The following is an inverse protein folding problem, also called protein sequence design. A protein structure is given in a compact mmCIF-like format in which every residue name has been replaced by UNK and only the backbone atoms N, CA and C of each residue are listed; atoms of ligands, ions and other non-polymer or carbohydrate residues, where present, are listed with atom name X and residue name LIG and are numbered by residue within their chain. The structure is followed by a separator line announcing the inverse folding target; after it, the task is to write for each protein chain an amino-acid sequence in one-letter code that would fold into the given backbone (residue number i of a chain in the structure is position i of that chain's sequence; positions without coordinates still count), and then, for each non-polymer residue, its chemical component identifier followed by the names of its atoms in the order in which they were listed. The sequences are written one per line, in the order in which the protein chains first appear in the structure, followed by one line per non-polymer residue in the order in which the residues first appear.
data_IF_350015314313
#
_entry.id   IF_350015314313
#
_cell.length_a   1.000
_cell.length_b   1.000
_cell.length_c   1.000
_cell.angle_alpha   90.00
_cell.angle_beta   90.00
_cell.angle_gamma   90.00
#
_symmetry.space_group_name_H-M   'P 1'
#
loop_
_entity.id
_entity.type
_entity.pdbx_description
1 polymer ?
#
# COMPACT_ATOMS: atom_id res chain seq x y z
N UNK A 1 14.22 7.32 -55.89
CA UNK A 1 14.95 7.89 -55.02
C UNK A 1 15.15 7.69 -53.44
N UNK A 2 15.71 6.56 -52.96
CA UNK A 2 15.79 5.77 -51.81
C UNK A 2 16.51 6.54 -51.09
N UNK A 3 15.52 6.79 -50.03
CA UNK A 3 16.29 7.60 -48.91
C UNK A 3 16.87 6.74 -47.82
N UNK A 4 17.49 5.85 -47.54
CA UNK A 4 17.88 5.39 -46.22
C UNK A 4 18.47 6.14 -45.33
N UNK A 5 17.83 6.48 -44.18
CA UNK A 5 17.63 6.80 -42.92
C UNK A 5 19.15 6.06 -41.80
N UNK A 6 20.49 6.75 -42.06
CA UNK A 6 21.74 6.32 -41.20
C UNK A 6 21.26 6.52 -39.68
N UNK A 7 21.36 5.44 -38.72
CA UNK A 7 21.00 5.25 -37.53
C UNK A 7 22.26 6.13 -36.58
N UNK A 8 21.79 6.76 -35.68
CA UNK A 8 22.82 8.18 -35.00
C UNK A 8 23.72 7.33 -33.81
N UNK A 9 24.62 8.14 -33.91
CA UNK A 9 26.11 7.50 -33.10
C UNK A 9 26.31 7.06 -31.53
N UNK A 10 26.44 5.88 -31.09
CA UNK A 10 26.34 5.60 -29.63
C UNK A 10 27.23 6.76 -29.44
N UNK A 11 27.09 7.50 -27.85
CA UNK A 11 27.72 8.31 -27.25
C UNK A 11 28.40 7.19 -25.88
N UNK A 12 29.82 7.33 -25.22
CA UNK A 12 29.61 6.81 -24.06
C UNK A 12 28.69 7.57 -22.87
N UNK A 13 28.70 7.01 -21.69
CA UNK A 13 28.29 6.92 -20.65
C UNK A 13 29.06 8.25 -19.70
N UNK A 14 28.00 9.34 -19.46
CA UNK A 14 28.21 10.38 -18.54
C UNK A 14 28.47 9.83 -17.21
N UNK A 15 29.03 9.23 -16.50
CA UNK A 15 29.07 9.66 -15.01
C UNK A 15 28.29 10.67 -14.07
N UNK A 16 27.06 10.09 -13.51
CA UNK A 16 26.89 11.04 -12.12
C UNK A 16 26.93 10.52 -11.03
N UNK A 17 27.51 11.28 -10.46
CA UNK A 17 28.18 11.06 -8.89
C UNK A 17 26.65 11.71 -8.00
N UNK A 18 25.91 10.61 -7.55
CA UNK A 18 24.81 10.72 -6.76
C UNK A 18 24.21 9.24 -6.52
N UNK A 19 24.67 8.29 -6.61
CA UNK A 19 23.93 6.84 -5.60
C UNK A 19 23.69 6.53 -4.46
N UNK A 20 22.93 7.07 -3.68
CA UNK A 20 21.90 6.86 -2.39
C UNK A 20 22.07 5.52 -1.94
N UNK A 21 22.11 4.90 -1.33
CA UNK A 21 22.74 3.52 -1.04
C UNK A 21 21.12 3.31 -1.08
N UNK A 22 20.73 2.06 -0.87
CA UNK A 22 19.41 1.51 -1.20
C UNK A 22 19.37 0.64 0.08
N UNK A 23 18.16 1.03 1.71
CA UNK A 23 18.75 0.20 2.71
C UNK A 23 18.96 -0.80 2.56
N UNK A 24 20.30 -2.13 2.42
CA UNK A 24 19.71 -3.64 3.05
C UNK A 24 18.55 -3.84 4.30
N UNK A 25 17.19 -4.21 3.51
CA UNK A 25 16.65 -5.21 4.39
C UNK A 25 17.32 -5.42 5.85
N UNK A 26 17.38 -4.94 7.01
CA UNK A 26 17.74 -5.82 8.12
C UNK A 26 17.15 -6.98 8.06
N UNK A 27 18.12 -8.13 8.07
CA UNK A 27 17.91 -9.30 8.63
C UNK A 27 17.36 -8.99 9.94
N UNK A 28 16.44 -10.01 10.39
CA UNK A 28 16.07 -9.92 12.01
C UNK A 28 16.97 -10.48 13.12
N UNK A 29 17.68 -9.61 13.84
CA UNK A 29 18.49 -10.18 14.69
C UNK A 29 17.85 -10.80 15.58
N UNK A 30 17.27 -11.99 15.52
CA UNK A 30 16.41 -12.66 16.90
C UNK A 30 17.65 -12.93 17.96
N UNK A 31 18.25 -12.37 18.81
CA UNK A 31 18.69 -12.45 19.80
C UNK A 31 17.48 -12.28 21.13
N UNK A 32 16.73 -13.04 21.58
CA UNK A 32 16.04 -13.84 22.47
C UNK A 32 16.87 -13.86 23.06
N UNK A 33 17.63 -13.72 24.69
CA UNK A 33 18.39 -14.39 25.53
C UNK A 33 17.70 -15.63 26.35
N UNK A 34 18.14 -17.31 26.01
CA UNK A 34 17.48 -18.41 26.45
C UNK A 34 18.14 -18.63 27.51
N UNK A 35 16.99 -18.44 28.95
CA UNK A 35 17.15 -18.60 29.82
C UNK A 35 16.68 -20.30 30.53
N UNK A 36 17.72 -20.69 29.87
CA UNK A 36 17.33 -22.24 30.79
C UNK A 36 18.94 -23.15 30.43
N UNK A 37 19.68 -22.90 31.34
CA UNK A 37 20.68 -23.84 31.05
C UNK A 37 21.03 -24.07 32.88
N UNK A 38 20.66 -25.21 34.02
CA UNK A 38 20.56 -25.70 34.87
C UNK A 38 22.67 -26.12 35.09
N UNK A 39 23.48 -25.50 36.05
CA UNK A 39 24.50 -25.61 36.82
C UNK A 39 24.32 -27.66 36.88
N UNK A 40 25.43 -28.21 35.27
CA UNK A 40 25.45 -29.48 35.94
C UNK A 40 26.46 -29.83 37.28
N UNK A 41 25.82 -30.58 37.85
CA UNK A 41 26.47 -31.65 39.31
C UNK A 41 27.46 -32.24 38.66
N UNK A 42 28.78 -32.36 38.78
CA UNK A 42 29.26 -33.52 38.93
C UNK A 42 30.62 -33.89 39.68
N UNK A 43 30.16 -35.32 40.64
CA UNK A 43 31.11 -35.57 41.96
C UNK A 43 32.17 -36.53 41.02
N UNK A 44 33.41 -36.53 41.77
CA UNK A 44 34.43 -37.33 42.06
C UNK A 44 34.44 -38.62 40.97
N UNK A 45 36.25 -39.11 40.93
CA UNK A 45 37.14 -39.27 41.85
C UNK A 45 38.07 -39.85 40.53
N UNK A 46 39.45 -40.13 41.12
CA UNK A 46 40.20 -40.03 42.65
C UNK A 46 42.23 -39.68 41.81
N UNK A 47 42.55 -38.95 43.13
CA UNK A 47 43.88 -39.08 43.26
C UNK A 47 44.95 -38.98 42.56
N UNK A 48 45.68 -37.68 42.26
CA UNK A 48 47.11 -37.84 41.96
C UNK A 48 48.24 -38.05 43.47
N UNK A 49 48.95 -38.91 43.55
CA UNK A 49 49.81 -38.75 44.95
C UNK A 49 50.93 -37.73 45.07
N UNK A 50 50.22 -36.18 45.87
CA UNK A 50 51.21 -35.42 46.07
C UNK A 50 51.98 -35.54 47.03
N UNK A 51 53.51 -35.56 47.21
CA UNK A 51 54.35 -35.83 48.85
C UNK A 51 53.86 -34.98 49.77
N UNK A 52 53.47 -35.94 50.68
CA UNK A 52 53.57 -35.07 52.12
C UNK A 52 54.77 -34.48 52.64
N UNK A 53 54.27 -32.84 52.42
CA UNK A 53 55.04 -31.71 52.76
C UNK A 53 54.56 -31.26 54.59
N UNK A 54 55.33 -31.72 55.02
CA UNK A 54 55.40 -31.48 57.26
C UNK A 54 55.35 -30.01 56.82
N UNK A 55 54.27 -29.76 56.39
CA UNK A 55 54.29 -28.15 56.94
C UNK A 55 54.69 -28.05 58.41
N UNK A 56 56.00 -27.74 58.66
CA UNK A 56 56.23 -26.77 59.98
C UNK A 56 55.52 -25.54 60.28
N UNK A 57 54.47 -25.73 61.39
CA UNK A 57 53.54 -24.67 61.67
C UNK A 57 54.54 -23.26 62.20
N UNK A 58 54.74 -22.99 60.63
CA UNK A 58 55.57 -21.61 60.65
C UNK A 58 54.12 -20.82 61.28
N UNK A 59 53.84 -20.06 62.30
CA UNK A 59 52.86 -19.26 62.27
C UNK A 59 52.61 -18.61 60.57
N UNK A 60 51.82 -18.85 59.48
CA UNK A 60 51.66 -17.55 58.69
C UNK A 60 51.10 -16.45 59.67
N UNK A 61 52.25 -15.47 59.13
CA UNK A 61 51.76 -13.87 59.41
C UNK A 61 50.42 -14.07 58.48
N UNK A 62 49.57 -13.69 59.50
CA UNK A 62 47.81 -13.44 59.47
C UNK A 62 48.35 -12.19 58.71
N UNK A 63 48.53 -11.96 57.30
CA UNK A 63 48.16 -10.43 56.60
C UNK A 63 47.25 -10.20 57.46
N UNK A 64 46.91 -8.89 58.68
CA UNK A 64 45.96 -7.89 59.23
C UNK A 64 45.65 -7.45 57.95
N UNK A 65 45.12 -7.43 57.28
CA UNK A 65 44.13 -6.43 56.29
C UNK A 65 44.04 -5.47 57.65
N UNK A 66 44.87 -4.44 57.80
CA UNK A 66 44.32 -3.38 58.65
C UNK A 66 43.11 -2.86 57.72
N UNK A 67 42.20 -2.14 58.68
CA UNK A 67 41.08 -1.43 58.07
C UNK A 67 41.28 -0.30 57.26
N UNK A 68 42.45 -0.02 57.53
CA UNK A 68 42.36 1.20 56.10
C UNK A 68 42.95 0.61 54.27
N UNK A 69 43.38 -0.79 54.64
CA UNK A 69 43.07 -1.52 52.97
C UNK A 69 42.07 -1.67 52.78
N UNK A 70 41.28 -2.61 53.74
CA UNK A 70 39.79 -3.32 53.74
C UNK A 70 39.09 -1.51 53.04
N UNK A 71 38.82 -0.48 53.72
CA UNK A 71 38.26 1.04 53.86
C UNK A 71 38.66 1.34 51.69
N UNK A 72 40.20 1.44 51.84
CA UNK A 72 40.34 2.06 50.31
C UNK A 72 39.86 1.02 48.94
N UNK A 73 39.94 -0.12 49.54
CA UNK A 73 39.49 -1.40 48.55
C UNK A 73 37.42 -1.10 48.42
N UNK A 74 37.04 -0.64 49.52
CA UNK A 74 35.77 -0.75 49.35
C UNK A 74 35.27 0.90 48.73
N UNK A 75 36.30 1.88 48.70
CA UNK A 75 36.38 3.16 48.28
C UNK A 75 36.32 2.89 46.92
N UNK A 76 37.27 2.04 46.32
CA UNK A 76 37.54 2.08 44.72
C UNK A 76 36.48 1.23 44.24
N UNK A 77 36.05 -0.04 44.99
CA UNK A 77 34.63 -0.48 44.56
C UNK A 77 33.53 0.41 44.19
N UNK A 78 33.23 1.45 45.26
CA UNK A 78 32.47 2.24 44.93
C UNK A 78 32.26 3.32 43.80
N UNK A 79 33.71 3.72 43.83
CA UNK A 79 34.16 4.69 42.49
C UNK A 79 34.02 3.91 41.34
N UNK A 80 34.60 2.58 41.04
CA UNK A 80 34.03 1.57 40.16
C UNK A 80 32.83 1.75 39.48
N UNK A 81 31.76 1.59 40.68
CA UNK A 81 30.49 1.19 40.39
C UNK A 81 29.85 2.91 40.51
N UNK A 82 29.74 4.06 40.55
CA UNK A 82 29.75 4.78 40.09
C UNK A 82 30.10 5.22 38.74
N UNK A 83 31.28 4.99 38.37
CA UNK A 83 31.97 5.34 36.80
C UNK A 83 30.76 4.27 36.05
N UNK A 84 30.75 3.35 36.60
CA UNK A 84 29.97 2.47 35.52
C UNK A 84 28.55 3.02 35.80
N UNK A 85 27.32 3.14 36.57
CA UNK A 85 26.35 4.08 36.29
C UNK A 85 26.48 5.03 35.97
N UNK A 86 27.12 5.88 35.78
CA UNK A 86 28.03 6.79 34.44
C UNK A 86 27.78 6.84 33.49
N UNK A 87 28.64 5.38 32.76
CA UNK A 87 28.47 4.88 31.52
C UNK A 87 27.36 4.44 31.45
N UNK A 88 26.60 4.30 31.98
CA UNK A 88 25.43 3.28 31.65
C UNK A 88 24.04 4.35 31.64
N UNK A 89 24.19 5.39 32.42
CA UNK A 89 23.21 6.35 32.03
C UNK A 89 23.60 7.60 31.01
N UNK A 90 24.75 7.26 30.27
CA UNK A 90 25.44 7.67 29.31
C UNK A 90 24.93 7.19 28.26
N UNK A 91 24.62 5.87 28.38
CA UNK A 91 24.50 4.91 26.87
C UNK A 91 22.59 5.16 27.03
N UNK A 92 22.06 5.22 28.16
CA UNK A 92 21.05 4.77 28.25
C UNK A 92 20.07 5.96 27.57
N UNK A 93 20.49 7.44 27.80
CA UNK A 93 20.27 8.69 27.39
C UNK A 93 20.92 8.70 26.25
N UNK A 94 21.90 8.57 25.88
CA UNK A 94 22.15 8.30 23.90
C UNK A 94 21.16 7.24 23.23
N UNK A 95 20.51 6.41 23.35
CA UNK A 95 19.86 5.12 22.56
C UNK A 95 19.05 5.98 23.14
N UNK A 96 18.19 6.47 24.19
CA UNK A 96 16.50 6.81 24.07
C UNK A 96 16.62 8.18 23.01
N UNK A 97 17.68 8.96 23.07
CA UNK A 97 18.37 10.21 21.91
C UNK A 97 17.68 9.45 20.48
N UNK A 98 18.76 8.30 20.12
CA UNK A 98 18.43 7.28 18.72
C UNK A 98 16.81 7.15 18.69
N UNK A 99 16.47 6.53 19.36
CA UNK A 99 15.30 5.77 19.34
C UNK A 99 13.79 7.14 19.06
N UNK A 100 14.21 8.07 20.03
CA UNK A 100 13.29 9.34 19.73
C UNK A 100 13.67 9.82 18.57
N UNK A 101 14.48 9.82 17.90
CA UNK A 101 15.21 10.03 16.87
C UNK A 101 14.60 9.83 15.50
N UNK A 102 14.59 8.19 15.35
CA UNK A 102 13.88 7.32 14.71
C UNK A 102 12.18 7.56 14.63
N UNK A 103 11.94 7.76 15.81
CA UNK A 103 10.22 7.53 15.69
C UNK A 103 9.90 8.67 15.26
N UNK A 104 10.30 10.01 15.26
CA UNK A 104 9.94 11.39 14.65
C UNK A 104 10.63 11.11 12.88
N UNK A 105 11.58 10.62 12.85
CA UNK A 105 11.64 10.22 11.33
C UNK A 105 10.75 9.38 10.64
N UNK A 106 10.12 8.03 11.57
CA UNK A 106 9.27 7.32 10.96
C UNK A 106 8.08 8.40 10.95
N UNK A 107 7.58 9.11 11.30
CA UNK A 107 6.51 9.86 11.39
C UNK A 107 6.33 10.98 10.39
N UNK A 108 7.62 11.46 10.20
CA UNK A 108 8.00 12.41 8.83
C UNK A 108 7.71 10.92 7.82
N UNK A 109 8.33 10.24 7.37
CA UNK A 109 8.71 9.81 6.38
C UNK A 109 7.08 9.20 6.32
N UNK A 110 5.93 8.90 7.32
CA UNK A 110 4.77 8.19 7.08
C UNK A 110 3.95 9.46 6.58
N UNK A 111 4.31 10.79 6.65
CA UNK A 111 3.66 12.19 6.54
C UNK A 111 3.74 12.10 4.89
N UNK A 112 4.76 11.97 4.64
CA UNK A 112 5.82 12.18 3.21
C UNK A 112 5.02 11.24 2.59
N UNK A 113 4.86 9.78 2.75
CA UNK A 113 4.53 8.78 2.16
C UNK A 113 3.07 8.93 1.76
N UNK A 114 2.14 9.30 2.86
CA UNK A 114 0.94 9.41 2.62
C UNK A 114 0.10 10.58 1.49
N UNK A 115 1.15 11.79 1.43
CA UNK A 115 0.92 12.92 0.46
C UNK A 115 1.50 12.50 -0.92
N UNK A 116 2.47 11.94 -0.99
CA UNK A 116 2.91 10.87 -2.19
C UNK A 116 1.77 10.14 -3.12
N UNK A 117 1.31 8.92 -1.55
CA UNK A 117 0.58 8.24 -2.81
C UNK A 117 -0.76 8.69 -2.89
N UNK A 118 -1.51 10.21 -2.29
CA UNK A 118 -2.77 10.97 -2.61
C UNK A 118 -2.68 11.99 -3.66
N UNK A 119 -0.99 11.95 -3.96
CA UNK A 119 -0.84 13.15 -5.40
C UNK A 119 -0.86 12.07 -6.59
N UNK A 120 -0.44 10.72 -6.17
CA UNK A 120 -0.56 9.54 -7.47
C UNK A 120 -1.70 9.12 -7.90
N UNK A 121 -2.86 8.82 -6.47
CA UNK A 121 -4.40 8.98 -6.54
C UNK A 121 -4.75 9.46 -7.33
N UNK A 122 -4.16 11.20 -7.26
CA UNK A 122 -5.17 12.53 -8.23
C UNK A 122 -4.65 12.50 -10.04
N UNK A 123 -2.98 12.02 -9.90
CA UNK A 123 -2.97 11.53 -11.39
C UNK A 123 -3.50 10.55 -12.13
N UNK A 124 -4.02 9.41 -10.99
CA UNK A 124 -4.54 8.54 -11.65
C UNK A 124 -5.61 8.95 -11.97
N UNK A 125 -6.88 9.13 -11.18
CA UNK A 125 -8.32 9.93 -11.46
C UNK A 125 -7.93 10.67 -12.73
N UNK A 126 -7.14 11.64 -12.88
CA UNK A 126 -7.16 12.67 -13.61
C UNK A 126 -6.66 11.99 -14.73
N UNK A 127 -5.91 11.10 -15.20
CA UNK A 127 -5.62 10.25 -16.19
C UNK A 127 -6.94 9.32 -16.87
N UNK A 128 -7.80 8.91 -15.54
CA UNK A 128 -9.04 8.24 -16.15
C UNK A 128 -10.08 8.86 -15.98
N UNK A 129 -10.15 10.31 -16.15
CA UNK A 129 -11.38 11.23 -16.07
C UNK A 129 -12.59 11.25 -17.44
N UNK A 130 -11.69 10.98 -18.69
CA UNK A 130 -12.14 10.85 -19.79
C UNK A 130 -12.82 9.26 -19.97
N UNK A 131 -12.20 8.05 -19.35
CA UNK A 131 -12.34 6.87 -19.32
C UNK A 131 -13.33 5.47 -18.76
N UNK A 132 -13.97 5.20 -19.88
CA UNK A 132 -15.02 4.29 -19.14
C UNK A 132 -15.28 2.87 -19.36
N UNK A 133 -15.50 1.81 -18.88
CA UNK A 133 -15.71 0.77 -18.55
C UNK A 133 -16.77 -0.38 -19.02
N UNK A 134 -16.68 -0.93 -20.17
CA UNK A 134 -17.67 -1.90 -20.69
C UNK A 134 -17.35 -2.87 -20.00
N UNK A 135 -18.59 -4.09 -19.39
CA UNK A 135 -18.60 -5.49 -19.19
C UNK A 135 -19.45 -5.93 -19.80
N UNK A 136 -19.12 -7.18 -20.09
CA UNK A 136 -20.08 -8.09 -21.02
C UNK A 136 -20.13 -7.59 -22.09
N UNK A 137 -19.04 -6.82 -22.95
CA UNK A 137 -19.32 -6.84 -24.42
C UNK A 137 -18.98 -8.04 -25.10
N UNK A 138 -19.44 -8.54 -25.84
CA UNK A 138 -19.22 -10.10 -26.52
C UNK A 138 -18.45 -9.72 -27.35
N UNK A 139 -16.95 -10.88 -27.26
CA UNK A 139 -15.52 -10.87 -28.29
C UNK A 139 -16.67 -11.57 -29.56
N UNK A 140 -15.75 -10.50 -30.75
CA UNK A 140 -15.47 -11.29 -32.02
C UNK A 140 -14.73 -11.57 -32.38
N UNK A 141 -14.06 -12.54 -33.21
CA UNK A 141 -12.93 -12.14 -33.50
C UNK A 141 -12.43 -12.69 -35.13
N UNK A 142 -12.33 -11.72 -36.07
CA UNK A 142 -11.00 -11.36 -35.13
C UNK A 142 -11.51 -9.71 -34.79
N UNK A 143 -11.03 -9.68 -33.43
CA UNK A 143 -11.43 -7.96 -32.75
C UNK A 143 -10.27 -6.94 -32.95
N UNK A 144 -10.64 -5.89 -33.72
CA UNK A 144 -9.77 -4.93 -34.09
C UNK A 144 -10.19 -3.59 -32.97
N UNK A 145 -9.34 -2.47 -32.94
CA UNK A 145 -9.71 -1.25 -32.34
C UNK A 145 -10.71 -0.70 -32.97
N UNK A 146 -10.97 -0.58 -34.67
CA UNK A 146 -12.30 -0.18 -35.64
C UNK A 146 -13.00 -0.92 -35.07
N UNK A 147 -13.58 -2.51 -34.97
CA UNK A 147 -14.69 -3.07 -34.80
C UNK A 147 -15.20 -2.70 -33.14
N UNK A 148 -13.96 -2.90 -32.33
CA UNK A 148 -14.11 -1.74 -31.06
C UNK A 148 -15.46 -0.27 -30.45
N UNK A 149 -14.63 0.34 -31.67
CA UNK A 149 -15.06 1.68 -31.85
C UNK A 149 -16.46 1.60 -32.31
N UNK A 150 -16.80 0.51 -33.49
CA UNK A 150 -17.85 0.59 -34.09
C UNK A 150 -19.32 0.30 -33.04
N UNK A 151 -19.09 -0.88 -31.96
CA UNK A 151 -19.35 -1.27 -30.82
C UNK A 151 -20.48 -0.01 -30.21
N UNK A 152 -18.83 0.75 -29.41
CA UNK A 152 -19.37 1.91 -28.89
C UNK A 152 -20.14 3.29 -29.15
N UNK A 153 -19.92 3.60 -30.44
CA UNK A 153 -20.32 4.36 -31.64
C UNK A 153 -22.28 3.79 -31.55
N UNK A 154 -22.67 2.42 -31.85
CA UNK A 154 -23.95 1.67 -32.03
C UNK A 154 -24.66 2.14 -30.61
N UNK A 155 -23.73 1.81 -29.68
CA UNK A 155 -23.53 2.13 -28.25
C UNK A 155 -24.46 3.49 -27.77
N UNK A 156 -23.57 4.42 -28.62
CA UNK A 156 -24.14 5.83 -28.44
C UNK A 156 -25.36 6.25 -29.06
N UNK A 157 -25.44 5.75 -30.11
CA UNK A 157 -26.86 5.66 -30.98
C UNK A 157 -28.06 5.14 -30.02
N UNK A 158 -28.15 4.02 -29.01
CA UNK A 158 -29.11 3.21 -28.50
C UNK A 158 -29.40 4.11 -27.31
N UNK A 159 -28.05 5.08 -26.83
CA UNK A 159 -28.24 5.90 -25.80
C UNK A 159 -28.70 7.18 -26.23
N UNK A 160 -29.14 7.55 -27.35
CA UNK A 160 -29.34 8.84 -27.90
C UNK A 160 -28.04 10.03 -27.92
N UNK A 161 -26.99 9.41 -27.71
CA UNK A 161 -25.96 9.88 -27.90
C UNK A 161 -24.93 10.06 -28.68
N UNK A 162 -25.08 10.37 -29.95
CA UNK A 162 -24.27 10.24 -31.28
C UNK A 162 -22.84 10.68 -30.91
N UNK A 163 -22.40 10.30 -31.34
CA UNK A 163 -20.55 10.28 -31.53
C UNK A 163 -20.09 9.63 -32.29
N UNK A 164 -18.79 10.18 -32.73
CA UNK A 164 -17.65 10.21 -33.69
C UNK A 164 -17.01 9.16 -33.72
N UNK A 165 -16.33 8.20 -34.42
CA UNK A 165 -15.58 7.44 -33.93
C UNK A 165 -13.89 8.35 -34.08
N UNK A 166 -13.80 9.76 -34.25
CA UNK A 166 -12.91 10.89 -33.64
C UNK A 166 -12.74 11.25 -32.27
N UNK A 167 -14.18 10.88 -31.46
CA UNK A 167 -13.79 11.13 -29.73
C UNK A 167 -13.79 10.22 -29.45
N UNK A 168 -13.26 9.06 -29.38
CA UNK A 168 -12.83 8.08 -29.01
C UNK A 168 -11.12 7.98 -28.81
N UNK A 169 -10.00 8.45 -28.06
CA UNK A 169 -8.49 8.43 -28.05
C UNK A 169 -8.38 7.22 -28.33
N UNK A 170 -8.60 6.19 -27.09
CA UNK A 170 -8.03 5.35 -27.06
C UNK A 170 -9.02 3.91 -26.99
N UNK A 171 -9.19 2.40 -27.10
CA UNK A 171 -9.81 1.67 -27.27
C UNK A 171 -9.32 0.30 -27.24
N UNK A 172 -9.22 -0.38 -26.19
CA UNK A 172 -8.73 -1.92 -25.63
C UNK A 172 -9.76 -3.01 -24.79
N UNK A 173 -9.23 -4.51 -24.85
CA UNK A 173 -9.88 -5.18 -23.66
C UNK A 173 -8.95 -5.45 -22.77
N UNK A 174 -9.06 -5.21 -21.60
CA UNK A 174 -7.89 -5.29 -20.57
C UNK A 174 -7.67 -6.62 -20.72
N UNK A 175 -6.70 -7.58 -20.53
CA UNK A 175 -6.43 -9.17 -20.52
C UNK A 175 -6.41 -9.50 -19.16
N UNK A 176 -7.93 -10.45 -18.58
CA UNK A 176 -8.20 -11.29 -17.53
C UNK A 176 -7.98 -12.57 -17.48
N UNK A 177 -7.67 -13.02 -16.51
CA UNK A 177 -7.77 -14.52 -15.88
C UNK A 177 -8.94 -15.24 -16.66
N UNK A 178 -9.87 -14.87 -16.37
CA UNK A 178 -11.62 -15.29 -16.83
C UNK A 178 -11.41 -15.06 -18.58
N UNK A 179 -11.34 -15.71 -19.14
CA UNK A 179 -11.38 -15.33 -20.92
C UNK A 179 -13.01 -14.63 -21.14
N UNK A 180 -14.05 -15.19 -20.61
CA UNK A 180 -15.37 -14.75 -20.41
C UNK A 180 -15.77 -13.26 -20.28
N UNK A 181 -15.21 -12.61 -18.97
CA UNK A 181 -15.69 -11.61 -18.55
C UNK A 181 -14.79 -10.67 -19.05
N UNK A 182 -13.54 -10.71 -20.21
CA UNK A 182 -12.89 -9.10 -20.47
C UNK A 182 -13.39 -7.83 -20.65
N UNK A 183 -13.11 -7.02 -20.06
CA UNK A 183 -13.79 -5.62 -19.59
C UNK A 183 -13.13 -4.78 -20.70
N UNK A 184 -13.81 -4.05 -21.86
CA UNK A 184 -13.35 -2.86 -22.36
C UNK A 184 -13.41 -1.80 -21.73
N UNK A 185 -12.30 -1.06 -22.24
CA UNK A 185 -11.98 0.20 -21.24
C UNK A 185 -11.86 1.25 -22.76
N UNK A 186 -12.36 2.50 -22.41
CA UNK A 186 -12.76 3.80 -23.81
C UNK A 186 -12.28 4.73 -23.11
N UNK A 187 -11.17 5.13 -23.60
CA UNK A 187 -10.57 6.87 -23.61
C UNK A 187 -11.71 7.57 -24.34
N UNK A 188 -12.50 9.02 -23.96
CA UNK A 188 -12.89 9.56 -24.70
C UNK A 188 -11.40 10.64 -24.76
N UNK A 189 -12.18 11.89 -26.16
CA UNK A 189 -11.49 12.73 -25.71
C UNK A 189 -11.93 13.85 -25.23
N UNK A 190 -12.78 13.77 -24.55
CA UNK A 190 -14.08 14.79 -23.82
C UNK A 190 -13.95 14.43 -22.59
N UNK A 191 -13.51 14.67 -21.59
CA UNK A 191 -14.77 14.41 -19.85
C UNK A 191 -16.39 14.67 -20.38
N UNK A 192 -16.63 15.91 -20.91
CA UNK A 192 -17.82 16.40 -21.10
C UNK A 192 -19.13 14.87 -21.84
N UNK A 193 -18.41 14.26 -22.88
CA UNK A 193 -18.95 13.19 -23.70
C UNK A 193 -19.05 11.95 -22.77
N UNK A 194 -17.68 12.02 -22.01
CA UNK A 194 -18.10 10.73 -21.07
C UNK A 194 -19.16 10.81 -19.84
N UNK A 195 -19.54 11.77 -19.16
CA UNK A 195 -20.15 12.28 -18.36
C UNK A 195 -21.99 12.21 -19.25
N UNK A 196 -21.91 12.61 -19.96
CA UNK A 196 -23.04 12.75 -21.26
C UNK A 196 -23.38 11.27 -21.38
N UNK A 197 -22.98 10.58 -21.81
CA UNK A 197 -22.53 9.23 -22.20
C UNK A 197 -22.82 7.78 -20.87
N UNK A 198 -22.46 8.06 -19.63
CA UNK A 198 -22.50 7.66 -18.67
C UNK A 198 -23.97 7.90 -18.10
N UNK A 199 -24.34 9.45 -17.95
CA UNK A 199 -25.65 10.11 -17.63
C UNK A 199 -27.03 9.40 -18.33
N UNK A 200 -26.88 8.83 -19.25
CA UNK A 200 -27.57 8.56 -20.62
C UNK A 200 -27.90 6.94 -20.16
N UNK A 201 -26.81 6.22 -19.67
CA UNK A 201 -26.91 5.15 -19.84
C UNK A 201 -27.21 4.99 -18.66
N UNK A 202 -27.19 5.57 -17.02
CA UNK A 202 -27.64 4.95 -16.04
C UNK A 202 -29.14 5.69 -16.02
N UNK A 203 -29.52 6.54 -16.36
CA UNK A 203 -30.98 7.00 -17.12
C UNK A 203 -31.60 5.69 -17.77
N UNK A 204 -31.29 5.77 -19.17
CA UNK A 204 -31.95 4.11 -19.55
C UNK A 204 -32.12 3.11 -18.94
N UNK A 205 -31.05 2.92 -17.88
CA UNK A 205 -31.32 1.39 -17.12
C UNK A 205 -32.12 2.06 -15.54
N UNK A 206 -32.55 2.95 -15.59
CA UNK A 206 -33.58 2.81 -14.59
C UNK A 206 -35.01 3.22 -14.79
N UNK A 207 -34.94 3.40 -16.20
CA UNK A 207 -36.47 3.43 -17.10
C UNK A 207 -36.32 1.83 -17.67
N UNK A 208 -35.92 0.98 -17.03
CA UNK A 208 -36.07 -0.45 -17.29
C UNK A 208 -35.86 -0.85 -18.58
N UNK A 209 -35.20 0.79 -19.77
CA UNK A 209 -34.64 0.22 -20.95
C UNK A 209 -33.46 -0.28 -21.08
N UNK A 210 -33.06 -1.59 -20.27
CA UNK A 210 -31.60 -2.00 -20.24
C UNK A 210 -30.84 -2.22 -21.41
N UNK A 211 -29.35 -2.10 -21.67
CA UNK A 211 -28.21 -2.17 -22.60
C UNK A 211 -28.66 -3.76 -22.42
N UNK A 212 -28.52 -4.37 -24.05
CA UNK A 212 -28.43 -5.76 -23.95
C UNK A 212 -27.78 -6.07 -25.45
N UNK A 213 -26.84 -7.04 -25.26
CA UNK A 213 -26.22 -7.78 -26.72
C UNK A 213 -27.26 -7.63 -27.92
N UNK A 214 -28.57 -7.70 -27.75
CA UNK A 214 -29.40 -8.09 -28.95
C UNK A 214 -29.63 -6.39 -29.37
N UNK A 215 -29.85 -5.22 -28.20
CA UNK A 215 -30.18 -4.53 -29.04
C UNK A 215 -28.52 -3.33 -29.89
N UNK A 216 -27.61 -4.22 -29.28
CA UNK A 216 -26.43 -3.49 -30.52
C UNK A 216 -26.52 -5.19 -31.81
N UNK A 217 -27.41 -5.85 -31.96
CA UNK A 217 -28.22 -6.87 -32.99
C UNK A 217 -26.63 -7.52 -33.30
N UNK A 218 -25.70 -8.06 -32.16
CA UNK A 218 -24.93 -8.93 -32.17
C UNK A 218 -25.31 -10.54 -31.72
N UNK A 219 -24.78 -11.25 -32.35
CA UNK A 219 -25.22 -12.49 -32.61
C UNK A 219 -25.20 -13.63 -31.46
N UNK A 220 -26.08 -14.25 -31.06
CA UNK A 220 -26.03 -14.92 -29.61
C UNK A 220 -27.00 -14.69 -28.37
N UNK A 221 -26.73 -15.19 -26.96
CA UNK A 221 -28.25 -15.18 -25.92
C UNK A 221 -27.87 -13.65 -25.63
N UNK A 222 -28.94 -13.46 -25.40
CA UNK A 222 -29.23 -11.76 -24.95
C UNK A 222 -28.36 -11.67 -23.78
N UNK A 223 -27.65 -10.84 -23.35
CA UNK A 223 -26.79 -10.56 -22.11
C UNK A 223 -26.53 -9.16 -22.01
N UNK A 224 -27.23 -8.57 -20.41
CA UNK A 224 -26.98 -7.41 -20.04
C UNK A 224 -25.48 -6.83 -20.13
N UNK A 225 -25.06 -5.26 -20.99
CA UNK A 225 -24.15 -4.66 -20.82
C UNK A 225 -24.23 -3.83 -19.36
N UNK A 226 -23.02 -3.89 -18.87
CA UNK A 226 -22.49 -3.08 -17.77
C UNK A 226 -21.54 -1.78 -18.03
N UNK A 227 -22.11 -0.55 -18.12
CA UNK A 227 -20.97 1.11 -18.22
C UNK A 227 -20.99 1.28 -17.02
N UNK A 228 -19.34 1.36 -16.48
CA UNK A 228 -19.21 2.08 -15.31
C UNK A 228 -18.53 2.93 -15.62
N UNK A 229 -17.50 4.07 -14.95
CA UNK A 229 -16.49 5.03 -14.90
C UNK A 229 -15.39 4.04 -14.31
N UNK A 230 -14.21 4.16 -15.13
CA UNK A 230 -12.92 4.29 -15.07
C UNK A 230 -12.32 3.91 -13.82
N UNK A 231 -12.62 4.08 -12.54
CA UNK A 231 -12.58 4.27 -11.34
C UNK A 231 -10.77 3.57 -10.95
N UNK A 232 -9.69 4.46 -10.27
CA UNK A 232 -8.63 4.78 -9.80
C UNK A 232 -8.69 2.61 -8.92
N UNK A 233 -7.09 2.01 -8.62
CA UNK A 233 -7.75 1.01 -7.58
C UNK A 233 -8.32 1.66 -6.43
N UNK A 234 -7.50 2.44 -5.91
CA UNK A 234 -7.65 3.20 -4.28
C UNK A 234 -9.53 3.63 -4.54
N UNK A 235 -9.72 3.94 -5.09
CA UNK A 235 -11.28 4.84 -5.97
C UNK A 235 -12.55 3.83 -5.26
N UNK A 236 -11.66 2.50 -6.69
CA UNK A 236 -12.62 1.20 -6.44
C UNK A 236 -12.46 0.17 -4.95
N UNK A 237 -11.38 0.36 -4.25
CA UNK A 237 -11.79 -0.25 -2.81
C UNK A 237 -12.35 0.44 -2.05
N UNK A 238 -12.11 1.69 -2.06
CA UNK A 238 -13.41 2.92 -1.34
C UNK A 238 -14.42 2.77 -1.46
N UNK A 239 -14.56 2.37 -3.00
CA UNK A 239 -16.17 2.40 -3.20
C UNK A 239 -16.78 1.29 -2.66
N UNK A 240 -16.03 0.15 -2.45
CA UNK A 240 -16.52 -1.32 -2.16
C UNK A 240 -16.54 -0.79 -0.53
N UNK A 241 -15.74 -0.49 -0.01
CA UNK A 241 -16.08 -0.54 2.04
C UNK A 241 -16.90 0.42 2.30
N UNK A 242 -17.36 1.81 1.37
CA UNK A 242 -18.20 2.63 1.33
C UNK A 242 -19.69 2.03 1.09
N UNK A 243 -19.51 0.52 0.09
CA UNK A 243 -21.17 0.03 -0.19
C UNK A 243 -21.17 -1.26 1.60
N UNK A 244 -20.12 -1.14 2.15
CA UNK A 244 -20.14 -2.21 2.89
C UNK A 244 -20.84 -1.19 4.33
N UNK A 245 -20.26 -0.03 4.58
CA UNK A 245 -20.84 0.62 5.56
C UNK A 245 -21.63 1.31 5.41
N UNK A 246 -22.31 1.72 3.85
CA UNK A 246 -23.55 1.77 3.43
C UNK A 246 -25.06 1.07 4.17
N UNK A 247 -24.67 -0.63 3.70
CA UNK A 247 -25.25 -1.62 4.52
C UNK A 247 -25.27 -1.63 5.69
N UNK A 248 -24.49 -1.43 6.45
CA UNK A 248 -23.92 -1.43 7.59
C UNK A 248 -25.02 -0.71 8.81
N UNK A 249 -24.71 1.09 8.16
CA UNK A 249 -25.45 2.07 8.58
C UNK A 249 -26.74 2.44 7.90
N UNK A 250 -27.90 1.64 7.07
CA UNK A 250 -28.94 1.75 6.96
C UNK A 250 -28.64 3.54 5.50
N UNK A 251 -27.58 3.23 5.14
CA UNK A 251 -27.14 4.26 4.09
C UNK A 251 -28.29 3.89 2.91
N UNK A 252 -29.55 4.04 2.33
CA UNK A 252 -29.88 3.72 0.63
C UNK A 252 -29.03 4.07 -0.35
N UNK A 253 -28.60 5.14 -0.25
CA UNK A 253 -27.87 5.16 -1.65
C UNK A 253 -26.30 5.61 -1.48
N UNK A 254 -25.75 4.59 -2.13
CA UNK A 254 -24.31 4.78 -2.29
C UNK A 254 -23.70 4.88 -3.80
N UNK A 255 -22.84 5.21 -4.41
CA UNK A 255 -22.67 5.72 -5.92
C UNK A 255 -21.29 6.15 -6.12
N UNK A 256 -20.82 5.78 -7.46
CA UNK A 256 -19.62 6.93 -7.40
C UNK A 256 -19.84 7.64 -9.12
N UNK A 257 -19.89 9.11 -8.58
CA UNK A 257 -19.78 10.07 -10.17
C UNK A 257 -18.37 10.82 -9.76
N UNK A 258 -17.75 10.71 -11.25
CA UNK A 258 -16.95 11.84 -11.53
C UNK A 258 -15.78 11.48 -10.31
N UNK A 259 -15.62 10.72 -10.45
CA UNK A 259 -14.65 9.98 -10.01
C UNK A 259 -14.27 10.50 -8.22
N UNK A 260 -15.58 10.75 -7.89
CA UNK A 260 -15.90 11.01 -6.46
C UNK A 260 -17.01 9.76 -6.06
N UNK A 261 -17.01 9.86 -4.12
CA UNK A 261 -18.18 8.54 -3.94
C UNK A 261 -19.32 9.46 -2.78
N UNK A 262 -19.63 8.89 -3.07
CA UNK A 262 -21.52 9.72 -2.08
C UNK A 262 -22.10 8.73 -1.77
N UNK A 263 -22.48 8.68 -0.28
CA UNK A 263 -23.46 8.27 0.54
C UNK A 263 -24.56 9.17 1.05
N UNK A 264 -25.74 8.50 0.84
CA UNK A 264 -27.05 9.37 1.35
C UNK A 264 -27.88 8.68 2.20
N UNK A 265 -28.24 8.93 2.99
CA UNK A 265 -29.48 7.59 4.28
C UNK A 265 -31.09 8.18 3.48
N UNK A 266 -31.28 9.02 3.21
CA UNK A 266 -33.27 8.62 2.52
C UNK A 266 -32.89 9.63 1.73
N UNK A 267 -34.14 9.96 0.05
CA UNK A 267 -34.39 10.54 -0.46
C UNK A 267 -34.75 11.92 -0.27
N UNK A 268 -33.75 12.94 -0.82
CA UNK A 268 -33.61 14.77 -0.24
C UNK A 268 -32.87 14.39 0.88
N UNK A 269 -32.20 13.69 1.45
CA UNK A 269 -31.45 13.79 2.57
C UNK A 269 -29.94 14.39 2.08
N UNK A 270 -29.14 14.74 3.39
CA UNK A 270 -27.62 15.16 3.36
C UNK A 270 -27.12 14.50 2.53
N UNK A 271 -26.01 14.78 1.63
CA UNK A 271 -24.92 14.09 0.52
C UNK A 271 -23.98 13.92 1.25
N UNK A 272 -23.58 12.72 1.48
CA UNK A 272 -21.65 12.94 2.47
C UNK A 272 -20.86 12.11 1.65
N UNK A 273 -20.03 13.00 1.22
CA UNK A 273 -18.97 12.84 0.63
C UNK A 273 -18.08 11.99 0.95
N UNK A 274 -17.31 10.71 0.24
CA UNK A 274 -16.25 10.21 0.93
C UNK A 274 -15.08 10.24 -0.03
N UNK A 275 -13.76 10.68 0.90
CA UNK A 275 -12.87 11.15 0.34
C UNK A 275 -11.86 10.01 0.29
N UNK A 276 -11.86 9.55 1.63
CA UNK A 276 -10.69 8.39 2.29
C UNK A 276 -11.29 7.56 3.41
N UNK A 277 -11.00 5.90 3.98
CA UNK A 277 -11.47 5.08 4.70
C UNK A 277 -11.86 5.84 5.93
N UNK A 278 -10.99 6.88 6.18
CA UNK A 278 -11.85 7.76 7.45
C UNK A 278 -12.81 8.37 7.66
N UNK A 279 -13.23 9.16 6.93
CA UNK A 279 -14.59 9.91 6.41
C UNK A 279 -15.80 8.59 6.46
N UNK A 280 -15.42 7.04 6.90
CA UNK A 280 -16.28 6.21 6.83
C UNK A 280 -16.20 5.31 8.55
N UNK A 281 -15.34 5.88 9.00
CA UNK A 281 -15.08 6.01 10.42
C UNK A 281 -16.15 6.71 11.61
N UNK A 282 -16.13 7.97 11.05
CA UNK A 282 -16.60 9.28 11.73
C UNK A 282 -18.18 9.18 11.46
N UNK A 283 -18.71 8.36 10.64
CA UNK A 283 -20.26 8.62 10.34
C UNK A 283 -20.98 7.62 11.41
N UNK A 284 -20.64 6.93 11.94
CA UNK A 284 -20.96 6.33 13.01
C UNK A 284 -21.62 7.00 13.86
N UNK A 285 -20.89 8.09 14.41
CA UNK A 285 -21.05 8.53 15.91
C UNK A 285 -22.17 10.01 15.80
N UNK A 286 -22.07 10.47 14.94
CA UNK A 286 -23.79 11.42 14.44
C UNK A 286 -25.12 11.07 13.92
N UNK A 287 -25.08 10.15 15.03
CA UNK A 287 -26.86 9.12 14.84
C UNK A 287 -27.63 10.21 15.72
#
# INVERSE_FOLDING_TARGET
MSLTRTPPSVQPSTSVPGAVPIPQLLEHCSSEPSLASEPATELGTPRGSTPNMVFRNSKRKRVVCDDETLVCFMDEMKKMMSDFQAEQSSKHEKLLAVVNGLEKERTVNFQYISSLESKVDSFERSARSTCIEIRNLPTSQPETKSSLVENVVQIGKILNVPMLTTEVKDIFRIKTKDPANKTVIVDFTSVLLKERFVSKYKKCNKENNRLTTEKLRISGPSKPIFISENLSTKLKKLFYLAREHAKANDFKFCWASNGKIFLRKREGGPLVRVNNESDLKISSDNQ
#
